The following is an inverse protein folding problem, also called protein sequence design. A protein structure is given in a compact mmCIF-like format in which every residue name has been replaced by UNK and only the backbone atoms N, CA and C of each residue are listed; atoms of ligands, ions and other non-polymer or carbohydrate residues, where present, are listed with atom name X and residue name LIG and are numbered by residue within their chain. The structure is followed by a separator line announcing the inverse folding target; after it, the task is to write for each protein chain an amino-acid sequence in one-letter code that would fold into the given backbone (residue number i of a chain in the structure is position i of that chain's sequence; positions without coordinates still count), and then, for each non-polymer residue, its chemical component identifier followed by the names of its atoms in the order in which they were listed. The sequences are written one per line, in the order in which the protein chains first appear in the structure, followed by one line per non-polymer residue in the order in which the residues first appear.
data_IF_284116162212
#
_entry.id   IF_284116162212
#
_cell.length_a   1.000
_cell.length_b   1.000
_cell.length_c   1.000
_cell.angle_alpha   90.00
_cell.angle_beta   90.00
_cell.angle_gamma   90.00
#
_symmetry.space_group_name_H-M   'P 1'
#
loop_
_entity.id
_entity.type
_entity.pdbx_description
1 polymer ?
#
# COMPACT_ATOMS: atom_id res chain seq x y z
N UNK A 1 18.55 -2.38 -5.49
CA UNK A 1 18.87 -2.59 -4.17
C UNK A 1 19.80 -2.98 -3.27
N UNK A 2 20.32 -2.60 -1.92
CA UNK A 2 21.58 -2.53 -1.43
C UNK A 2 22.01 -4.15 -1.20
N UNK A 3 23.07 -4.69 -2.09
CA UNK A 3 23.34 -6.40 -1.53
C UNK A 3 23.04 -7.08 0.07
N UNK A 4 22.10 -8.01 0.46
CA UNK A 4 21.81 -7.91 1.79
C UNK A 4 21.27 -7.36 2.16
N UNK A 5 20.36 -6.77 1.87
CA UNK A 5 19.59 -5.71 2.75
C UNK A 5 18.37 -6.41 2.47
N UNK A 6 17.52 -7.30 1.80
CA UNK A 6 16.60 -7.72 1.66
C UNK A 6 16.54 -9.07 2.75
N UNK A 7 17.58 -10.15 2.61
CA UNK A 7 18.16 -10.63 3.83
C UNK A 7 18.01 -10.20 5.35
N UNK A 8 18.88 -8.90 5.36
CA UNK A 8 18.92 -8.56 6.86
C UNK A 8 17.57 -7.59 7.13
N UNK A 9 16.84 -7.43 6.53
CA UNK A 9 15.12 -7.29 6.78
C UNK A 9 14.18 -8.22 7.24
N UNK A 10 14.68 -9.56 6.86
CA UNK A 10 14.14 -10.75 7.22
C UNK A 10 14.58 -11.31 8.41
N UNK A 11 15.91 -10.78 8.72
CA UNK A 11 15.89 -11.69 9.79
C UNK A 11 15.87 -11.03 10.87
N UNK A 12 15.94 -9.41 10.99
CA UNK A 12 15.47 -8.57 11.79
C UNK A 12 13.84 -8.50 11.79
N UNK A 13 12.91 -8.87 10.68
CA UNK A 13 11.61 -9.06 10.96
C UNK A 13 10.81 -10.48 11.67
N UNK A 14 11.82 -11.36 11.61
CA UNK A 14 11.37 -12.47 12.34
C UNK A 14 11.95 -12.25 13.61
N UNK A 15 12.80 -11.25 13.64
CA UNK A 15 13.13 -11.63 15.19
C UNK A 15 12.34 -10.59 16.27
N UNK A 16 11.90 -9.75 15.60
CA UNK A 16 11.00 -8.37 16.08
C UNK A 16 9.21 -8.75 15.88
N UNK A 17 9.23 -8.77 14.89
CA UNK A 17 7.27 -9.46 14.66
C UNK A 17 7.32 -10.67 14.08
N UNK A 18 7.59 -11.73 14.79
CA UNK A 18 7.28 -13.39 14.70
C UNK A 18 6.07 -13.46 14.27
N UNK A 19 6.34 -14.44 13.98
CA UNK A 19 4.78 -14.61 12.62
C UNK A 19 3.80 -13.56 11.95
N UNK A 20 4.43 -12.41 11.94
CA UNK A 20 3.29 -11.90 11.21
C UNK A 20 4.18 -11.91 9.70
N UNK A 21 2.95 -11.75 8.94
CA UNK A 21 3.40 -12.04 7.23
C UNK A 21 4.23 -10.92 6.77
N UNK A 22 4.80 -11.20 5.71
CA UNK A 22 6.31 -10.69 5.13
C UNK A 22 5.51 -9.13 4.27
N UNK A 23 5.57 -8.11 4.02
CA UNK A 23 5.13 -7.27 3.22
C UNK A 23 5.67 -7.39 1.86
N UNK A 24 4.61 -6.95 1.12
CA UNK A 24 4.54 -7.16 -0.28
C UNK A 24 5.19 -5.31 -0.65
N UNK A 25 5.50 -5.32 -2.23
CA UNK A 25 6.12 -4.40 -2.25
C UNK A 25 5.78 -4.08 -4.25
N UNK A 26 6.15 -3.13 -4.67
CA UNK A 26 5.83 -2.65 -6.01
C UNK A 26 7.17 -1.78 -6.98
N UNK A 27 7.64 -1.89 -7.76
CA UNK A 27 7.94 -0.54 -8.85
C UNK A 27 7.12 -0.73 -9.90
N UNK A 28 7.80 0.12 -10.89
CA UNK A 28 7.52 0.32 -12.06
C UNK A 28 8.36 -0.05 -13.26
N UNK A 29 7.93 -1.26 -13.80
CA UNK A 29 8.99 -1.10 -15.54
C UNK A 29 8.56 -1.39 -16.37
N UNK A 30 9.09 -1.31 -18.00
CA UNK A 30 8.95 -1.18 -19.15
C UNK A 30 8.76 -3.10 -19.50
N UNK A 31 9.71 -3.58 -18.95
CA UNK A 31 9.97 -5.08 -18.93
C UNK A 31 10.12 -6.15 -17.53
N UNK A 32 9.22 -7.01 -17.27
CA UNK A 32 9.49 -7.72 -16.49
C UNK A 32 9.48 -8.97 -16.79
N UNK A 33 10.41 -10.12 -16.39
CA UNK A 33 10.23 -11.76 -16.57
C UNK A 33 9.70 -12.44 -15.69
N UNK A 34 10.14 -11.58 -14.28
CA UNK A 34 10.27 -13.01 -13.26
C UNK A 34 9.01 -12.42 -12.56
N UNK A 35 7.65 -11.85 -13.11
CA UNK A 35 6.48 -11.73 -12.59
C UNK A 35 5.49 -12.24 -13.68
N UNK A 36 4.03 -13.00 -13.40
CA UNK A 36 3.43 -13.19 -14.41
C UNK A 36 2.67 -11.86 -14.74
N UNK A 37 2.80 -12.30 -15.76
CA UNK A 37 1.51 -10.70 -16.30
C UNK A 37 0.29 -11.33 -16.68
N UNK A 38 -0.41 -10.03 -15.78
CA UNK A 38 -1.98 -10.44 -15.62
C UNK A 38 -2.32 -10.34 -16.91
N UNK A 39 -3.50 -10.83 -17.34
CA UNK A 39 -4.03 -10.71 -18.72
C UNK A 39 -5.59 -9.92 -18.52
N UNK A 40 -6.11 -9.21 -19.70
CA UNK A 40 -7.00 -8.23 -19.76
C UNK A 40 -8.24 -9.41 -18.63
N UNK A 41 -9.05 -9.13 -17.49
CA UNK A 41 -9.82 -9.21 -17.30
C UNK A 41 -11.49 -9.33 -17.80
N UNK A 42 -12.30 -9.89 -18.23
CA UNK A 42 -13.72 -10.08 -18.45
C UNK A 42 -14.51 -9.83 -17.43
N UNK A 43 -14.78 -8.54 -16.71
CA UNK A 43 -15.63 -8.05 -15.53
C UNK A 43 -14.32 -7.41 -14.11
N UNK A 44 -14.79 -6.59 -13.66
CA UNK A 44 -14.61 -5.66 -12.77
C UNK A 44 -14.21 -6.80 -11.46
N UNK A 45 -12.55 -6.72 -11.66
CA UNK A 45 -12.09 -6.97 -10.47
C UNK A 45 -11.56 -5.92 -9.55
N UNK A 46 -11.26 -6.03 -8.51
CA UNK A 46 -10.36 -5.09 -8.14
C UNK A 46 -8.95 -5.60 -7.23
N UNK A 47 -8.22 -4.60 -8.02
CA UNK A 47 -6.69 -5.06 -7.63
C UNK A 47 -6.17 -5.84 -6.45
N UNK A 48 -7.06 -4.61 -5.26
CA UNK A 48 -6.69 -5.18 -3.88
C UNK A 48 -6.88 -7.18 -3.94
N UNK A 49 -8.05 -7.55 -4.33
CA UNK A 49 -8.03 -8.84 -4.32
C UNK A 49 -6.93 -9.33 -4.96
N UNK A 50 -6.40 -9.05 -6.16
CA UNK A 50 -5.17 -9.43 -7.18
C UNK A 50 -3.90 -9.97 -5.36
N UNK A 51 -3.59 -9.08 -4.91
CA UNK A 51 -2.66 -8.76 -4.23
C UNK A 51 -2.43 -9.86 -3.37
N UNK A 52 -3.53 -10.41 -2.29
CA UNK A 52 -3.60 -12.11 -1.98
C UNK A 52 -2.90 -12.73 -2.51
N UNK A 53 -2.75 -12.98 -4.08
CA UNK A 53 -1.93 -13.83 -4.30
C UNK A 53 -0.50 -13.60 -4.23
N UNK A 54 0.03 -12.09 -4.38
CA UNK A 54 1.04 -11.55 -3.82
C UNK A 54 1.73 -12.08 -2.75
N UNK A 55 0.53 -12.02 -1.85
CA UNK A 55 0.68 -11.89 -0.21
C UNK A 55 0.95 -13.63 -0.11
N UNK A 56 0.75 -14.39 -0.74
CA UNK A 56 1.05 -15.64 -1.03
C UNK A 56 1.95 -16.04 -1.42
N UNK A 57 3.13 -15.22 -1.89
CA UNK A 57 4.08 -15.33 -2.98
C UNK A 57 4.07 -15.36 -4.21
N UNK A 58 3.49 -15.25 -5.34
CA UNK A 58 3.15 -15.18 -6.76
C UNK A 58 4.01 -13.62 -6.69
N UNK A 59 4.71 -13.52 -7.87
CA UNK A 59 4.99 -12.10 -8.36
C UNK A 59 3.84 -11.79 -9.66
N UNK A 60 3.33 -10.46 -9.54
CA UNK A 60 2.62 -10.40 -10.12
C UNK A 60 2.99 -8.98 -10.87
N UNK A 61 2.12 -9.28 -12.48
CA UNK A 61 3.20 -7.72 -13.41
C UNK A 61 1.83 -7.19 -13.84
N UNK A 62 1.17 -5.72 -13.71
CA UNK A 62 0.06 -5.91 -14.55
C UNK A 62 0.08 -3.91 -15.73
N UNK A 63 -0.09 -4.08 -17.02
CA UNK A 63 -0.42 -3.38 -17.91
C UNK A 63 -1.56 -2.59 -17.31
N UNK A 64 -1.95 -1.00 -17.87
CA UNK A 64 -2.99 -0.63 -17.62
C UNK A 64 -4.56 -1.32 -18.16
N UNK A 65 -4.26 -1.95 -19.03
CA UNK A 65 -5.44 -2.95 -19.37
C UNK A 65 -5.85 -4.07 -18.73
N UNK A 66 -4.72 -4.88 -17.72
CA UNK A 66 -5.02 -5.45 -17.55
C UNK A 66 -5.80 -5.84 -16.05
N UNK A 67 -5.26 -4.06 -15.38
CA UNK A 67 -6.35 -3.49 -14.33
C UNK A 67 -7.52 -3.43 -14.10
N UNK A 68 -8.70 -4.31 -13.64
CA UNK A 68 -9.70 -4.39 -14.36
C UNK A 68 -10.98 -3.59 -13.43
N UNK A 69 -10.43 -2.71 -12.60
CA UNK A 69 -11.29 -1.18 -12.37
C UNK A 69 -11.05 -0.06 -12.77
N UNK A 70 -11.66 0.94 -13.23
CA UNK A 70 -11.10 1.90 -13.45
C UNK A 70 -10.63 3.04 -12.60
N UNK A 71 -11.02 2.82 -11.49
CA UNK A 71 -10.03 3.63 -10.08
C UNK A 71 -8.72 3.20 -10.04
N UNK A 72 -8.78 1.97 -10.12
CA UNK A 72 -7.75 0.96 -10.16
C UNK A 72 -6.40 1.70 -11.03
N UNK A 73 -6.92 1.59 -12.13
CA UNK A 73 -6.49 2.38 -13.36
C UNK A 73 -5.66 4.23 -13.32
N UNK A 74 -6.85 4.28 -12.48
CA UNK A 74 -6.45 5.90 -12.54
C UNK A 74 -4.90 6.17 -11.56
N UNK A 75 -5.26 5.06 -10.10
CA UNK A 75 -4.79 5.38 -9.11
C UNK A 75 -3.08 4.68 -9.32
N UNK A 76 -2.82 3.91 -10.47
CA UNK A 76 -2.30 3.24 -10.76
C UNK A 76 -1.00 3.88 -12.02
N UNK A 77 -2.11 5.30 -11.89
CA UNK A 77 -1.55 6.32 -13.24
C UNK A 77 -1.42 5.67 -14.35
N UNK A 78 -2.12 4.47 -15.07
CA UNK A 78 -2.24 4.28 -16.47
C UNK A 78 -3.64 4.55 -17.28
N UNK A 79 -4.28 6.01 -16.47
CA UNK A 79 -5.18 6.30 -17.13
C UNK A 79 -5.66 7.70 -16.39
N UNK A 80 -5.60 9.17 -17.16
CA UNK A 80 -6.11 10.22 -16.74
C UNK A 80 -7.93 10.42 -16.46
N UNK A 81 -8.28 9.65 -17.29
CA UNK A 81 -9.52 9.47 -17.33
C UNK A 81 -10.65 8.84 -16.35
N UNK A 82 -11.30 9.88 -15.74
CA UNK A 82 -12.38 9.13 -14.81
C UNK A 82 -13.61 8.65 -15.48
N UNK A 83 -14.72 8.45 -15.14
CA UNK A 83 -16.08 7.58 -15.67
C UNK A 83 -16.58 9.32 -15.38
N UNK A 84 -17.92 9.36 -16.99
CA UNK A 84 -18.13 10.84 -16.75
C UNK A 84 -19.37 11.25 -15.37
N UNK A 85 -19.49 10.40 -14.64
CA UNK A 85 -20.31 10.35 -13.53
C UNK A 85 -19.66 9.89 -12.07
N UNK A 86 -18.49 10.49 -12.47
CA UNK A 86 -17.45 9.49 -10.75
C UNK A 86 -18.01 10.38 -9.79
N UNK A 87 -18.08 11.72 -9.95
CA UNK A 87 -18.53 12.45 -8.85
C UNK A 87 -20.00 11.96 -7.93
N UNK A 88 -20.64 11.79 -9.03
CA UNK A 88 -21.82 10.84 -8.16
C UNK A 88 -21.89 9.87 -7.78
N UNK A 89 -20.53 8.61 -7.99
CA UNK A 89 -20.92 7.52 -8.06
C UNK A 89 -19.66 7.56 -6.28
N UNK A 90 -19.10 8.70 -6.30
CA UNK A 90 -18.35 8.93 -4.90
C UNK A 90 -19.23 10.13 -3.80
N UNK A 91 -20.55 10.24 -3.88
CA UNK A 91 -21.33 10.38 -3.13
C UNK A 91 -22.81 10.20 -3.23
N UNK A 92 -23.89 10.88 -3.93
CA UNK A 92 -24.96 10.19 -3.80
C UNK A 92 -25.66 9.93 -4.54
N UNK A 93 -25.25 9.39 -5.79
CA UNK A 93 -25.64 8.66 -6.58
C UNK A 93 -26.34 9.39 -7.64
N UNK A 94 -27.42 9.24 -8.79
CA UNK A 94 -28.51 9.22 -9.82
C UNK A 94 -29.30 8.40 -9.41
N UNK A 95 -30.17 9.37 -9.39
CA UNK A 95 -31.67 8.79 -8.89
C UNK A 95 -32.45 8.00 -9.94
N UNK A 96 -32.62 6.75 -9.70
CA UNK A 96 -32.79 5.40 -10.76
C UNK A 96 -32.07 4.88 -11.83
N UNK A 97 -30.83 5.33 -11.66
CA UNK A 97 -29.42 4.96 -12.47
C UNK A 97 -28.28 4.63 -11.73
N UNK A 98 -27.97 4.81 -10.50
CA UNK A 98 -27.07 4.58 -10.19
C UNK A 98 -26.95 4.93 -8.63
N UNK A 99 -26.50 3.75 -7.74
CA UNK A 99 -26.46 4.24 -6.50
C UNK A 99 -24.96 4.79 -6.44
N UNK A 100 -24.88 5.90 -5.14
CA UNK A 100 -23.63 6.28 -4.96
C UNK A 100 -22.96 5.58 -3.77
N UNK A 101 -21.38 5.35 -3.74
CA UNK A 101 -20.91 5.11 -2.39
C UNK A 101 -20.84 5.62 -1.07
N UNK A 102 -21.45 7.47 -1.29
CA UNK A 102 -21.84 8.56 -0.38
C UNK A 102 -19.79 8.39 0.77
N UNK A 103 -19.26 8.63 -0.17
CA UNK A 103 -17.81 8.87 0.55
C UNK A 103 -17.57 10.56 0.99
N UNK A 104 -18.57 11.02 -0.29
CA UNK A 104 -18.74 12.21 -0.02
C UNK A 104 -20.38 13.08 0.13
N UNK A 105 -20.65 14.11 0.77
CA UNK A 105 -21.80 14.38 0.98
C UNK A 105 -22.94 14.71 -0.43
N UNK A 106 -21.96 15.66 -1.32
CA UNK A 106 -21.94 16.42 -2.41
C UNK A 106 -21.22 16.00 -3.75
N UNK A 107 -21.60 15.93 -4.93
CA UNK A 107 -20.83 15.88 -6.28
C UNK A 107 -19.47 16.89 -6.17
N UNK A 108 -19.83 18.13 -5.86
CA UNK A 108 -19.12 20.06 -5.78
C UNK A 108 -17.71 19.32 -5.02
N UNK A 109 -18.00 18.65 -3.45
CA UNK A 109 -16.59 18.13 -2.80
C UNK A 109 -16.27 17.24 -3.05
N UNK A 110 -16.51 16.29 -4.36
CA UNK A 110 -16.28 15.49 -5.31
C UNK A 110 -14.93 16.17 -6.08
N UNK A 111 -15.41 17.42 -6.46
CA UNK A 111 -14.79 17.68 -7.96
C UNK A 111 -13.60 18.81 -7.14
N UNK A 112 -14.16 19.14 -6.23
CA UNK A 112 -13.16 19.98 -5.10
C UNK A 112 -11.39 18.80 -4.82
N UNK A 113 -11.99 18.13 -4.36
CA UNK A 113 -10.91 16.67 -4.09
C UNK A 113 -10.46 16.39 -5.23
N UNK A 114 -10.65 16.08 -6.67
CA UNK A 114 -10.37 15.81 -7.81
C UNK A 114 -8.94 16.75 -8.61
N UNK A 115 -9.69 18.61 -8.02
CA UNK A 115 -8.86 19.06 -8.73
C UNK A 115 -7.49 19.48 -7.54
N UNK A 116 -7.49 19.26 -6.16
CA UNK A 116 -6.47 19.22 -5.12
C UNK A 116 -5.53 17.96 -5.49
N UNK A 117 -6.19 17.31 -5.83
CA UNK A 117 -5.25 15.78 -6.33
C UNK A 117 -4.10 15.68 -7.29
N UNK A 118 -3.18 15.94 -7.26
CA UNK A 118 -2.01 15.92 -8.63
C UNK A 118 -2.41 15.07 -9.49
N UNK A 119 -2.53 14.90 -10.44
CA UNK A 119 -2.64 13.55 -11.53
C UNK A 119 -1.29 12.75 -11.50
N UNK A 120 -1.44 11.70 -11.16
CA UNK A 120 -0.48 10.61 -11.30
C UNK A 120 0.14 10.20 -12.30
N UNK A 121 0.78 9.68 -13.30
CA UNK A 121 0.88 8.82 -14.57
C UNK A 121 2.01 8.12 -14.45
N UNK A 122 1.82 6.74 -14.37
CA UNK A 122 2.62 5.47 -13.90
C UNK A 122 4.18 5.78 -15.15
N UNK A 123 5.07 5.89 -14.07
CA UNK A 123 6.60 5.99 -15.27
C UNK A 123 7.24 5.39 -15.91
N UNK A 124 6.35 4.07 -16.39
CA UNK A 124 6.39 2.77 -16.59
C UNK A 124 5.25 2.20 -17.06
N UNK A 125 5.44 1.07 -18.62
CA UNK A 125 4.57 0.58 -18.62
C UNK A 125 3.62 -0.52 -17.95
N UNK A 126 4.21 -1.18 -16.78
CA UNK A 126 3.86 -2.33 -16.06
C UNK A 126 4.17 -1.68 -14.90
N UNK A 127 3.23 -2.03 -13.14
CA UNK A 127 3.30 -2.07 -12.34
C UNK A 127 3.92 -3.42 -11.86
N UNK A 128 4.24 -3.80 -11.03
CA UNK A 128 4.91 -4.84 -10.80
C UNK A 128 4.94 -4.88 -9.33
N UNK A 129 4.06 -6.50 -8.64
CA UNK A 129 3.95 -6.49 -7.35
C UNK A 129 4.93 -7.71 -6.83
N UNK A 130 5.50 -7.83 -6.22
CA UNK A 130 6.34 -9.34 -5.65
C UNK A 130 5.97 -9.10 -3.66
N UNK A 131 5.81 -9.93 -3.08
CA UNK A 131 6.47 -9.97 -1.67
C UNK A 131 7.39 -9.79 -1.82
N UNK A 132 8.47 -9.69 0.04
CA UNK A 132 9.66 -8.90 -0.06
C UNK A 132 10.60 -10.19 -0.45
N UNK A 133 10.56 -11.36 0.23
CA UNK A 133 11.21 -12.58 0.09
C UNK A 133 11.26 -13.01 -1.93
N UNK A 134 10.95 -12.12 -2.85
CA UNK A 134 10.63 -12.58 -3.81
C UNK A 134 11.31 -11.63 -4.69
N UNK A 135 11.99 -10.44 -4.46
CA UNK A 135 12.65 -9.48 -4.82
C UNK A 135 14.10 -10.41 -5.16
N UNK A 136 14.57 -9.74 -6.66
CA UNK A 136 15.51 -10.02 -7.29
C UNK A 136 16.66 -8.80 -6.73
N UNK A 137 17.80 -9.04 -7.00
CA UNK A 137 19.11 -8.24 -6.45
C UNK A 137 18.57 -6.91 -7.30
N UNK A 138 18.01 -7.18 -8.62
CA UNK A 138 17.93 -6.03 -9.56
C UNK A 138 16.69 -5.27 -9.88
N UNK A 139 15.60 -5.46 -8.71
CA UNK A 139 14.16 -5.03 -8.12
C UNK A 139 14.73 -3.68 -7.81
N UNK A 140 13.88 -2.59 -8.00
CA UNK A 140 13.95 -1.24 -7.35
C UNK A 140 12.94 -1.25 -6.86
N UNK A 141 12.33 -1.49 -5.27
CA UNK A 141 10.81 -1.03 -4.51
C UNK A 141 10.96 0.63 -4.63
N UNK A 142 9.80 0.68 -4.61
CA UNK A 142 9.39 1.79 -4.80
C UNK A 142 8.43 2.37 -3.35
N UNK A 143 7.83 1.52 -3.04
CA UNK A 143 7.14 1.50 -1.21
C UNK A 143 7.17 0.19 -1.27
N UNK A 144 6.87 -0.14 0.23
CA UNK A 144 6.10 -1.49 0.97
C UNK A 144 5.36 -1.42 1.65
N UNK A 145 4.69 -2.47 1.45
CA UNK A 145 3.34 -2.51 2.21
C UNK A 145 3.08 -3.69 2.78
N UNK A 146 2.82 -3.35 4.30
CA UNK A 146 2.64 -4.11 5.28
C UNK A 146 0.97 -4.43 5.01
N UNK A 147 0.08 -5.51 5.28
CA UNK A 147 -1.35 -5.42 5.34
C UNK A 147 -0.73 -5.90 6.88
N UNK A 148 -1.61 -5.64 7.75
CA UNK A 148 -1.29 -5.84 9.40
C UNK A 148 -2.15 -5.71 10.10
N UNK A 149 -1.91 -6.21 11.68
CA UNK A 149 -3.11 -6.70 12.27
C UNK A 149 -2.45 -5.16 13.38
N UNK A 150 -3.18 -4.96 14.28
CA UNK A 150 -3.02 -3.34 15.21
C UNK A 150 -1.58 -4.30 16.05
N UNK A 151 -1.56 -4.57 16.64
CA UNK A 151 0.10 -5.07 17.41
C UNK A 151 1.23 -4.89 16.49
N UNK A 152 1.11 -4.87 14.78
CA UNK A 152 2.75 -4.94 14.44
C UNK A 152 2.41 -3.75 13.73
N UNK A 153 0.86 -3.17 13.07
CA UNK A 153 0.57 -1.82 12.89
C UNK A 153 1.27 -0.67 13.90
N UNK A 154 0.91 -0.77 15.40
CA UNK A 154 1.95 -0.58 16.69
C UNK A 154 2.85 0.14 16.18
N UNK A 155 4.24 -0.88 16.51
CA UNK A 155 5.14 -1.41 16.19
C UNK A 155 5.91 -0.52 15.37
N UNK A 156 4.89 -0.47 13.95
CA UNK A 156 5.69 0.12 12.68
C UNK A 156 5.57 1.96 12.79
N UNK A 157 4.27 1.90 13.32
CA UNK A 157 4.09 3.10 13.31
C UNK A 157 4.97 3.95 14.60
N UNK A 158 5.41 3.11 15.70
CA UNK A 158 5.88 3.84 16.86
C UNK A 158 7.59 3.83 15.67
N UNK A 159 8.09 3.14 15.40
CA UNK A 159 9.29 3.00 14.71
C UNK A 159 9.11 4.00 13.17
N UNK A 160 8.36 4.08 12.63
CA UNK A 160 8.18 5.36 11.37
C UNK A 160 8.15 6.82 11.96
N UNK A 161 8.69 7.15 13.41
CA UNK A 161 8.82 8.28 14.16
C UNK A 161 10.32 8.47 14.75
N UNK A 162 10.85 6.74 15.16
CA UNK A 162 12.00 6.81 16.31
C UNK A 162 12.86 8.29 15.88
N UNK A 163 13.33 8.71 14.74
CA UNK A 163 14.32 9.55 14.45
C UNK A 163 13.99 10.84 13.79
N UNK A 164 12.98 10.75 13.92
CA UNK A 164 12.08 11.95 13.86
C UNK A 164 11.40 12.91 14.69
N UNK A 165 11.86 14.00 14.37
CA UNK A 165 10.81 15.35 15.63
C UNK A 165 9.45 15.59 15.52
N UNK A 166 8.81 15.05 14.82
CA UNK A 166 7.65 15.53 14.54
C UNK A 166 6.82 13.81 14.64
N UNK A 167 5.59 13.95 14.71
CA UNK A 167 4.67 12.65 15.00
C UNK A 167 3.74 12.22 13.97
N UNK A 168 4.02 12.92 12.89
CA UNK A 168 3.57 12.87 11.23
C UNK A 168 4.46 11.77 10.59
N UNK A 169 4.89 10.94 11.11
CA UNK A 169 5.64 9.60 10.45
C UNK A 169 4.83 8.68 9.60
N UNK A 170 3.49 8.84 10.26
CA UNK A 170 2.30 8.13 10.05
C UNK A 170 1.18 8.83 9.56
N UNK A 171 0.61 9.47 8.30
CA UNK A 171 -0.55 10.03 7.91
C UNK A 171 -1.56 8.84 7.44
N UNK A 172 -2.96 9.26 7.65
CA UNK A 172 -4.15 8.57 7.44
C UNK A 172 -5.38 9.75 6.47
N UNK A 173 -4.77 9.81 4.99
CA UNK A 173 -5.92 10.38 4.37
C UNK A 173 -6.56 9.15 3.76
N UNK A 174 -7.91 9.76 3.73
CA UNK A 174 -8.71 9.03 3.19
C UNK A 174 -8.81 8.79 1.38
N UNK A 175 -8.76 7.76 1.02
CA UNK A 175 -8.62 7.29 -0.64
C UNK A 175 -8.93 6.15 -0.83
N UNK A 176 -8.77 5.85 -2.00
CA UNK A 176 -9.25 4.49 -2.29
C UNK A 176 -8.78 3.38 -2.06
N UNK A 177 -8.74 2.09 -1.52
CA UNK A 177 -8.05 0.98 -1.40
C UNK A 177 -5.99 1.10 -2.54
N UNK A 178 -6.57 1.44 -3.81
CA UNK A 178 -5.07 1.48 -4.37
C UNK A 178 -4.28 2.45 -4.21
N UNK A 179 -5.12 3.53 -4.10
CA UNK A 179 -4.93 5.08 -3.79
C UNK A 179 -3.83 5.31 -2.41
N UNK A 180 -4.29 4.32 -1.48
CA UNK A 180 -3.72 4.23 -0.10
C UNK A 180 -2.12 3.72 -0.14
N UNK A 181 -2.23 3.08 -1.26
CA UNK A 181 -0.82 1.40 -1.44
C UNK A 181 0.07 2.05 -2.10
N UNK A 182 -0.28 2.89 -3.23
CA UNK A 182 0.39 3.33 -4.30
C UNK A 182 0.25 4.92 -4.91
N UNK A 183 -0.76 5.94 -5.24
CA UNK A 183 -0.44 7.07 -5.66
C UNK A 183 -0.05 7.70 -4.29
N UNK A 184 -0.67 7.69 -3.16
CA UNK A 184 0.09 8.40 -1.65
C UNK A 184 1.15 8.30 -1.38
N UNK A 185 1.30 6.99 -1.12
CA UNK A 185 2.78 6.85 -0.73
C UNK A 185 3.85 7.33 -1.68
N UNK A 186 3.56 7.16 -2.90
CA UNK A 186 4.35 8.02 -4.12
C UNK A 186 4.67 9.25 -3.99
N UNK A 187 3.40 9.70 -3.49
CA UNK A 187 3.76 11.41 -3.79
C UNK A 187 4.68 12.12 -2.42
N UNK A 188 4.60 11.03 -1.24
CA UNK A 188 5.70 11.20 0.02
C UNK A 188 7.35 10.81 -0.53
N UNK A 189 7.35 10.15 -1.76
CA UNK A 189 8.79 9.88 -2.02
C UNK A 189 9.49 10.93 -2.45
N UNK A 190 9.06 11.75 -2.77
CA UNK A 190 9.55 13.21 -3.35
C UNK A 190 9.87 14.48 -2.27
N UNK A 191 9.34 14.09 -0.78
CA UNK A 191 9.22 14.97 0.49
C UNK A 191 10.93 14.70 1.51
N UNK A 192 11.09 15.61 1.98
CA UNK A 192 12.79 15.58 2.56
C UNK A 192 12.37 14.61 3.91
N UNK A 193 10.83 14.43 4.47
CA UNK A 193 10.44 13.95 5.69
C UNK A 193 9.33 12.68 5.20
N UNK A 194 9.37 11.73 4.41
CA UNK A 194 8.84 11.17 4.05
C UNK A 194 7.75 10.52 5.05
N UNK A 195 6.29 10.41 4.88
CA UNK A 195 5.09 10.02 5.72
C UNK A 195 4.58 8.55 5.55
N UNK A 196 4.40 7.57 6.40
CA UNK A 196 3.90 6.21 5.56
C UNK A 196 2.60 6.69 5.99
N UNK A 197 2.20 5.91 5.02
CA UNK A 197 0.27 5.82 4.40
C UNK A 197 -0.71 4.75 5.17
N UNK A 198 -1.08 5.04 6.14
CA UNK A 198 -2.59 4.14 7.19
C UNK A 198 -3.52 4.24 6.57
N UNK A 199 -3.95 2.81 5.52
CA UNK A 199 -4.52 2.90 4.40
C UNK A 199 -5.88 1.55 4.72
N UNK A 200 -6.27 1.68 3.65
CA UNK A 200 -7.40 0.27 3.77
C UNK A 200 -8.62 0.67 4.28
N UNK A 201 -9.00 1.57 4.05
CA UNK A 201 -10.35 2.19 4.84
C UNK A 201 -11.56 2.72 4.07
N UNK A 202 -11.24 2.54 1.95
CA UNK A 202 -12.11 2.24 1.45
C UNK A 202 -12.90 1.10 1.50
N UNK A 203 -14.59 1.28 2.24
CA UNK A 203 -15.22 0.68 2.42
C UNK A 203 -15.59 -0.58 1.17
N UNK A 204 -15.44 -0.19 -0.14
CA UNK A 204 -15.53 -0.90 -1.42
C UNK A 204 -14.28 -2.05 -1.40
N UNK A 205 -13.01 -2.04 -0.75
CA UNK A 205 -11.93 -2.86 -1.19
C UNK A 205 -11.92 -3.32 0.63
N UNK A 206 -12.61 -3.11 1.30
CA UNK A 206 -12.63 -4.28 2.54
C UNK A 206 -13.23 -5.56 2.78
N UNK A 207 -13.84 -5.66 1.66
CA UNK A 207 -14.19 -7.18 1.76
C UNK A 207 -13.11 -8.75 0.63
N UNK A 208 -12.14 -7.78 0.72
CA UNK A 208 -10.81 -8.05 -0.31
C UNK A 208 -9.80 -8.14 1.01
N UNK A 209 -9.83 -7.71 1.91
CA UNK A 209 -8.55 -7.47 3.06
C UNK A 209 -8.99 -8.27 4.26
N UNK A 210 -8.42 -9.04 4.98
CA UNK A 210 -9.16 -9.32 6.54
C UNK A 210 -9.54 -8.31 7.46
N UNK A 211 -10.99 -9.27 7.88
CA UNK A 211 -11.42 -8.04 8.87
C UNK A 211 -10.36 -6.86 10.00
N UNK A 212 -9.83 -7.96 10.34
CA UNK A 212 -8.47 -7.17 11.16
C UNK A 212 -7.52 -6.80 10.77
N UNK A 213 -7.29 -6.80 9.28
CA UNK A 213 -5.68 -6.16 8.75
C UNK A 213 -6.21 -4.80 8.59
N UNK A 214 -5.26 -3.87 8.47
CA UNK A 214 -5.50 -2.47 7.77
C UNK A 214 -4.03 -2.67 6.49
N UNK A 215 -3.75 -1.05 6.00
CA UNK A 215 -2.45 -1.22 5.23
C UNK A 215 -1.60 -0.01 5.86
N UNK A 216 -0.09 -0.54 5.80
CA UNK A 216 0.66 0.39 6.11
C UNK A 216 1.90 0.76 4.68
N UNK A 217 1.83 1.58 4.13
CA UNK A 217 2.08 1.67 2.49
C UNK A 217 3.44 2.55 3.16
N UNK A 218 4.74 2.22 2.89
CA UNK A 218 5.56 3.18 3.74
C UNK A 218 6.79 3.63 2.16
N UNK A 219 7.30 4.53 1.64
CA UNK A 219 8.12 5.12 1.01
C UNK A 219 9.60 4.24 1.23
N UNK A 220 10.03 3.73 0.22
CA UNK A 220 11.23 2.73 0.12
C UNK A 220 11.91 3.38 1.06
N UNK A 221 12.59 4.61 1.06
CA UNK A 221 13.52 5.63 1.51
C UNK A 221 13.01 5.61 2.90
N UNK A 222 12.48 5.93 3.34
CA UNK A 222 11.42 5.75 5.07
C UNK A 222 12.28 4.31 5.09
N UNK A 223 11.33 3.46 4.55
CA UNK A 223 12.01 1.80 5.03
C UNK A 223 13.01 1.62 5.73
N UNK A 224 13.97 2.49 4.25
CA UNK A 224 15.62 1.66 4.77
C UNK A 224 15.66 2.34 6.02
N UNK A 225 15.49 3.12 6.92
CA UNK A 225 15.91 4.40 8.24
C UNK A 225 15.32 3.65 8.64
N UNK A 226 13.91 2.93 9.10
CA UNK A 226 13.11 2.07 9.63
C UNK A 226 13.92 0.78 9.94
N UNK A 227 14.60 0.14 8.99
CA UNK A 227 14.83 -1.36 9.35
C UNK A 227 16.14 -0.87 9.95
N UNK A 228 16.91 0.41 9.87
CA UNK A 228 18.44 0.55 10.09
C UNK A 228 17.94 1.00 11.70
N UNK A 229 16.75 1.48 12.05
CA UNK A 229 16.54 2.14 13.60
C UNK A 229 16.35 0.54 14.44
N UNK A 230 15.84 -0.01 13.72
CA UNK A 230 15.20 -1.69 14.57
C UNK A 230 15.94 -2.13 15.96
N UNK A 231 17.04 -2.18 15.46
CA UNK A 231 17.93 -2.90 16.51
C UNK A 231 18.43 -1.51 17.94
N UNK A 232 17.68 -0.16 17.74
CA UNK A 232 18.00 0.66 18.33
C UNK A 232 17.17 0.96 19.05
N UNK A 233 15.82 0.55 18.89
CA UNK A 233 14.47 1.30 19.06
C UNK A 233 13.54 1.04 20.38
N UNK A 234 12.85 1.11 20.45
CA UNK A 234 12.17 0.65 21.37
C UNK A 234 11.46 -1.17 21.42
N UNK A 235 11.98 -1.66 20.21
CA UNK A 235 11.49 -3.08 19.79
C UNK A 235 12.52 -3.93 20.65
N UNK A 236 13.05 -3.21 21.44
CA UNK A 236 14.62 -3.92 22.11
C UNK A 236 13.59 -4.09 23.10
N UNK A 237 12.90 -3.18 23.78
CA UNK A 237 12.70 -3.14 25.28
C UNK A 237 11.45 -4.10 25.63
N UNK A 238 11.27 -4.04 26.76
CA UNK A 238 10.57 -5.27 28.12
C UNK A 238 8.87 -5.22 27.42
N UNK A 239 8.28 -3.61 27.28
CA UNK A 239 6.99 -3.24 26.38
C UNK A 239 6.61 -4.44 25.44
N UNK A 240 7.78 -4.04 24.51
CA UNK A 240 7.87 -4.86 23.19
C UNK A 240 7.40 -5.86 23.39
N UNK A 241 8.70 -6.50 24.32
CA UNK A 241 8.10 -8.02 24.62
C UNK A 241 7.24 -8.77 24.58
N UNK A 242 6.01 -7.81 25.02
CA UNK A 242 4.91 -8.48 26.15
C UNK A 242 4.19 -8.03 24.89
N UNK A 243 4.05 -7.01 23.87
CA UNK A 243 2.97 -7.06 22.70
C UNK A 243 3.50 -8.02 21.36
N UNK A 244 5.23 -8.68 21.64
CA UNK A 244 5.84 -9.66 20.20
C UNK A 244 5.01 -10.96 21.21
N UNK A 245 4.91 -10.99 22.08
CA UNK A 245 4.09 -12.29 22.63
C UNK A 245 2.91 -12.41 21.97
N UNK A 246 2.08 -11.74 21.81
CA UNK A 246 1.26 -11.31 21.75
C UNK A 246 0.57 -12.09 19.97
N UNK A 247 1.84 -11.08 19.13
CA UNK A 247 1.91 -11.44 17.93
C UNK A 247 2.05 -12.90 17.80
N UNK A 248 3.14 -13.57 18.57
CA UNK A 248 3.18 -15.01 18.87
C UNK A 248 2.17 -15.78 18.89
N UNK A 249 1.34 -15.28 19.31
CA UNK A 249 0.21 -16.10 19.66
C UNK A 249 0.30 -16.77 21.36
N UNK A 250 1.28 -16.36 22.00
CA UNK A 250 1.69 -16.66 22.95
C UNK A 250 1.38 -15.24 24.40
N UNK A 251 -0.39 -16.32 24.96
CA UNK A 251 -1.04 -15.68 26.01
C UNK A 251 -0.08 -16.31 27.26
#
# INVERSE_FOLDING_TARGET
MQSGFKELFIEKWVRYFPSAPLPITFYYADQEENALEMQPYKGGHCLIRELDRVREGESLSFEGRAVGCMGGRHFLGFTQHLRPDFRYFLSCGIPGKMEGERYKATPELVDERLRDEPPFIAPAKKIVFKRWDKLAESDEPQVVIFFARPDVLSGLSVLAIFDEHGSNGVIMPFGSGCSSIVTLPLSELASDHPSAILGMFDVSARPWVPQDELTLAIPFTKFVGMVGNMDESFLITESWRKVKSRIEGIN
#
